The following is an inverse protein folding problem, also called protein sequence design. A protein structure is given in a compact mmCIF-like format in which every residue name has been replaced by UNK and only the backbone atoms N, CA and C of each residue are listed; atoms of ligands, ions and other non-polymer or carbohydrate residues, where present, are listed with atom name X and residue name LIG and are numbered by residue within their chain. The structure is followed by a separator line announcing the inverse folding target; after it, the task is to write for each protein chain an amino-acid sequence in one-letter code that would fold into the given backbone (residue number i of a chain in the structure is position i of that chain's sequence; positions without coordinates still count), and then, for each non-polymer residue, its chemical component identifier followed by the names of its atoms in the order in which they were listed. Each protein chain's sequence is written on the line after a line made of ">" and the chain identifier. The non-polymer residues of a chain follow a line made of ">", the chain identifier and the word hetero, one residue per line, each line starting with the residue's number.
data_IF_158874823981
#
_entry.id   IF_158874823981
#
_cell.length_a   1.000
_cell.length_b   1.000
_cell.length_c   1.000
_cell.angle_alpha   90.00
_cell.angle_beta   90.00
_cell.angle_gamma   90.00
#
_symmetry.space_group_name_H-M   'P 1'
#
loop_
_entity.id
_entity.type
_entity.pdbx_description
1 polymer ?
#
# COMPACT_ATOMS: atom_id res chain seq x y z
N UNK A 1 -1.28 -2.17 -26.08
CA UNK A 1 -0.40 -3.12 -26.12
C UNK A 1 0.82 -2.46 -26.64
N UNK A 2 1.85 -2.35 -26.03
CA UNK A 2 3.37 -2.45 -26.45
C UNK A 2 3.89 -3.98 -27.14
N UNK A 3 4.09 -3.67 -28.56
CA UNK A 3 4.43 -5.43 -29.05
C UNK A 3 5.57 -5.51 -28.75
N UNK A 4 6.65 -4.99 -27.53
CA UNK A 4 7.76 -4.77 -27.37
C UNK A 4 7.79 -5.76 -25.58
N UNK A 5 8.54 -6.89 -25.95
CA UNK A 5 8.06 -8.02 -24.86
C UNK A 5 9.17 -7.31 -23.45
N UNK A 6 10.22 -6.17 -23.51
CA UNK A 6 11.08 -5.78 -22.89
C UNK A 6 9.81 -4.79 -22.21
N UNK A 7 9.01 -3.83 -22.62
CA UNK A 7 7.81 -3.01 -22.32
C UNK A 7 7.26 -3.93 -21.35
N UNK A 8 6.40 -4.77 -21.93
CA UNK A 8 5.65 -5.73 -20.79
C UNK A 8 5.50 -6.25 -19.59
N UNK A 9 6.66 -6.94 -19.91
CA UNK A 9 7.28 -7.64 -18.66
C UNK A 9 8.01 -6.07 -18.02
N UNK A 10 8.16 -5.33 -18.01
CA UNK A 10 8.87 -4.31 -17.38
C UNK A 10 7.78 -3.85 -16.41
N UNK A 11 6.28 -3.27 -17.37
CA UNK A 11 5.30 -3.01 -16.69
C UNK A 11 4.69 -4.06 -15.85
N UNK A 12 4.82 -5.19 -16.24
CA UNK A 12 4.09 -6.06 -15.55
C UNK A 12 4.92 -6.51 -14.09
N UNK A 13 6.10 -6.08 -13.98
CA UNK A 13 6.82 -6.58 -12.79
C UNK A 13 6.34 -5.04 -11.55
N UNK A 14 6.49 -4.04 -12.49
CA UNK A 14 6.12 -3.14 -12.21
C UNK A 14 4.95 -2.93 -11.29
N UNK A 15 3.98 -3.53 -11.69
CA UNK A 15 2.38 -3.48 -11.47
C UNK A 15 1.82 -4.45 -10.59
N UNK A 16 2.97 -5.56 -10.39
CA UNK A 16 2.80 -6.36 -8.88
C UNK A 16 4.04 -5.71 -7.99
N UNK A 17 4.42 -5.31 -8.00
CA UNK A 17 5.29 -3.95 -6.82
C UNK A 17 5.17 -2.96 -6.32
N UNK A 18 3.67 -2.64 -6.96
CA UNK A 18 3.07 -1.59 -6.40
C UNK A 18 2.70 -1.36 -5.19
N UNK A 19 2.52 -0.58 -4.50
CA UNK A 19 3.38 0.66 -4.31
C UNK A 19 4.76 1.46 -4.56
N UNK A 20 5.49 0.25 -4.71
CA UNK A 20 6.85 0.32 -4.46
C UNK A 20 7.40 0.63 -6.17
N UNK A 21 8.47 1.96 -5.25
CA UNK A 21 8.66 2.15 -7.19
C UNK A 21 10.03 1.36 -7.05
N UNK A 22 11.03 0.94 -8.25
CA UNK A 22 12.06 -0.06 -8.48
C UNK A 22 12.71 1.12 -9.00
N UNK A 23 14.10 0.17 -8.15
CA UNK A 23 15.54 1.50 -9.08
C UNK A 23 15.62 0.97 -10.38
N UNK A 24 16.25 1.48 -11.52
CA UNK A 24 16.39 0.86 -12.79
C UNK A 24 17.27 -0.64 -13.09
N UNK A 25 18.26 -0.52 -12.22
CA UNK A 25 19.17 -1.73 -12.18
C UNK A 25 18.08 -3.13 -12.28
N UNK A 26 17.69 -2.73 -11.07
CA UNK A 26 16.97 -4.05 -10.01
C UNK A 26 15.81 -4.61 -11.05
N UNK A 27 14.99 -3.70 -11.45
CA UNK A 27 14.37 -3.68 -12.69
C UNK A 27 15.03 -4.48 -13.94
N UNK A 28 16.04 -4.34 -14.57
CA UNK A 28 16.79 -4.68 -15.60
C UNK A 28 16.90 -6.52 -15.17
N UNK A 29 17.37 -6.33 -14.17
CA UNK A 29 17.97 -7.63 -13.64
C UNK A 29 16.42 -8.74 -13.61
N UNK A 30 15.25 -8.19 -12.87
CA UNK A 30 14.45 -8.89 -13.26
C UNK A 30 13.48 -9.17 -14.33
N UNK A 31 13.37 -7.87 -15.47
CA UNK A 31 13.54 -8.08 -16.70
C UNK A 31 14.43 -9.49 -17.37
N UNK A 32 15.51 -9.63 -17.65
CA UNK A 32 16.19 -10.55 -17.75
C UNK A 32 15.92 -11.78 -17.42
N UNK A 33 15.65 -11.98 -16.07
CA UNK A 33 15.18 -13.21 -15.40
C UNK A 33 14.33 -13.61 -16.56
N UNK A 34 13.06 -12.94 -16.06
CA UNK A 34 11.58 -13.26 -16.87
C UNK A 34 11.81 -13.60 -18.41
N UNK A 35 12.30 -13.03 -19.03
CA UNK A 35 13.14 -13.20 -20.43
C UNK A 35 14.14 -14.15 -20.95
N UNK A 36 14.86 -14.91 -19.37
CA UNK A 36 15.80 -15.76 -20.26
C UNK A 36 17.09 -15.46 -20.84
N UNK A 37 17.20 -13.61 -20.23
CA UNK A 37 17.92 -13.05 -21.46
C UNK A 37 18.88 -12.79 -20.04
N UNK A 38 20.51 -12.97 -20.63
CA UNK A 38 21.63 -11.83 -19.53
C UNK A 38 20.97 -10.79 -19.36
N UNK A 39 21.82 -9.88 -17.93
CA UNK A 39 22.48 -8.40 -18.24
C UNK A 39 23.29 -8.12 -18.95
N UNK A 40 23.02 -7.55 -20.46
CA UNK A 40 24.42 -6.88 -21.09
C UNK A 40 23.80 -5.07 -21.08
N UNK A 41 24.56 -4.43 -21.95
CA UNK A 41 24.40 -3.19 -22.01
C UNK A 41 23.03 -3.02 -23.26
N UNK A 42 23.20 -4.03 -24.22
CA UNK A 42 22.06 -4.11 -25.38
C UNK A 42 20.85 -3.86 -24.24
N UNK A 43 20.44 -5.06 -23.10
CA UNK A 43 19.22 -5.05 -22.65
C UNK A 43 19.03 -3.67 -21.48
N UNK A 44 20.15 -3.25 -20.96
CA UNK A 44 20.09 -2.05 -20.12
C UNK A 44 20.00 -0.90 -20.92
N UNK A 45 19.72 -0.54 -22.04
CA UNK A 45 19.65 0.32 -22.92
C UNK A 45 17.98 0.03 -23.28
N UNK A 46 17.49 -0.68 -23.65
CA UNK A 46 16.38 -1.31 -23.88
C UNK A 46 15.47 -0.74 -23.09
N UNK A 47 16.07 -1.66 -21.48
CA UNK A 47 15.44 -1.13 -20.28
C UNK A 47 14.60 0.49 -20.20
N UNK A 48 15.76 1.01 -20.54
CA UNK A 48 16.16 2.24 -19.64
C UNK A 48 15.50 3.12 -21.01
N UNK A 49 15.24 3.04 -22.08
CA UNK A 49 14.57 3.98 -23.41
C UNK A 49 12.78 3.28 -22.87
N UNK A 50 12.83 2.22 -22.74
CA UNK A 50 11.38 1.77 -22.44
C UNK A 50 10.75 2.69 -21.51
N UNK A 51 11.62 2.83 -20.29
CA UNK A 51 10.99 3.80 -18.51
C UNK A 51 11.26 4.62 -19.09
N UNK A 52 12.12 5.59 -19.49
CA UNK A 52 11.94 6.91 -20.06
C UNK A 52 11.24 7.16 -20.95
N UNK A 53 10.50 6.64 -22.05
CA UNK A 53 9.20 6.59 -22.64
C UNK A 53 7.54 6.41 -21.92
N UNK A 54 7.72 5.56 -21.20
CA UNK A 54 6.73 5.55 -19.92
C UNK A 54 6.70 6.63 -19.23
N UNK A 55 7.77 7.45 -18.39
CA UNK A 55 7.69 8.26 -17.76
C UNK A 55 7.19 9.80 -18.50
N UNK A 56 8.16 9.99 -19.83
CA UNK A 56 7.44 10.77 -21.01
C UNK A 56 6.31 11.27 -21.10
N UNK A 57 5.19 10.12 -21.28
CA UNK A 57 4.31 9.97 -21.96
C UNK A 57 3.27 10.05 -20.20
N UNK A 58 3.97 10.19 -19.04
CA UNK A 58 3.00 10.09 -17.72
C UNK A 58 2.40 9.24 -17.70
N UNK A 59 2.66 7.41 -18.08
CA UNK A 59 2.69 6.27 -17.83
C UNK A 59 2.88 5.56 -16.05
N UNK A 60 4.30 6.16 -15.98
CA UNK A 60 5.09 5.65 -15.10
C UNK A 60 5.73 6.87 -14.27
N UNK A 61 5.38 7.04 -13.16
CA UNK A 61 5.89 7.79 -11.93
C UNK A 61 7.44 7.41 -11.96
N UNK A 62 8.50 8.68 -12.13
CA UNK A 62 9.98 8.61 -11.67
C UNK A 62 9.86 9.64 -10.48
N UNK A 63 11.06 8.86 -9.76
CA UNK A 63 11.23 9.51 -8.47
C UNK A 63 12.85 9.04 -7.35
N UNK A 64 13.23 9.90 -6.36
CA UNK A 64 14.87 9.31 -6.38
C UNK A 64 14.65 9.25 -5.01
N UNK A 65 13.21 9.39 -4.74
CA UNK A 65 13.20 9.15 -3.20
C UNK A 65 12.63 7.77 -2.81
N UNK A 66 13.04 7.02 -1.57
CA UNK A 66 12.37 5.87 -1.63
C UNK A 66 11.11 6.22 -0.37
N UNK A 67 10.33 6.03 -0.52
CA UNK A 67 9.02 6.68 -0.05
C UNK A 67 8.54 5.66 1.05
N UNK A 68 9.50 4.33 1.12
CA UNK A 68 9.35 3.59 2.52
C UNK A 68 8.04 2.33 2.53
N UNK A 69 7.17 2.72 1.80
CA UNK A 69 5.76 1.87 1.06
C UNK A 69 6.09 0.51 1.14
N UNK A 70 5.52 -0.59 1.52
CA UNK A 70 5.30 -1.76 0.88
C UNK A 70 4.22 -2.24 0.15
N UNK A 71 4.86 -3.47 -0.54
CA UNK A 71 3.95 -4.28 -1.55
C UNK A 71 3.84 -5.35 -0.83
N UNK A 72 3.75 -5.31 0.56
CA UNK A 72 3.35 -6.80 1.44
C UNK A 72 2.12 -6.18 2.62
N UNK A 73 1.37 -7.14 2.95
CA UNK A 73 0.75 -6.47 3.89
C UNK A 73 1.58 -7.01 5.04
N UNK A 74 2.33 -6.72 6.16
CA UNK A 74 2.77 -7.33 7.49
C UNK A 74 1.31 -7.87 8.86
N UNK A 75 2.29 -8.70 9.40
CA UNK A 75 1.26 -9.21 10.22
C UNK A 75 0.96 -8.08 11.40
N UNK A 76 1.82 -7.17 11.42
CA UNK A 76 1.77 -5.71 12.13
C UNK A 76 1.73 -4.77 11.19
N UNK A 77 0.86 -4.30 10.43
CA UNK A 77 0.58 -3.59 9.68
C UNK A 77 1.10 -1.98 10.47
N UNK A 78 2.09 -1.14 9.50
CA UNK A 78 2.21 0.27 9.95
C UNK A 78 2.10 1.21 8.70
N UNK A 79 1.59 2.61 9.51
CA UNK A 79 1.24 3.72 8.27
C UNK A 79 1.99 4.92 9.13
N UNK A 80 2.09 6.56 7.63
CA UNK A 80 2.81 7.57 8.76
C UNK A 80 2.09 7.62 9.75
N UNK A 81 2.90 8.46 10.67
CA UNK A 81 2.36 9.28 11.49
C UNK A 81 1.48 10.11 11.52
N UNK A 82 1.25 11.33 9.79
CA UNK A 82 0.73 11.83 9.28
C UNK A 82 -0.85 11.11 9.38
N UNK A 83 -0.66 9.94 8.77
CA UNK A 83 -2.18 9.42 8.30
C UNK A 83 -2.75 9.07 9.25
N UNK A 84 -2.34 8.46 10.56
CA UNK A 84 -2.92 8.53 11.93
C UNK A 84 -3.60 9.43 12.36
N UNK A 85 -2.72 10.39 12.28
CA UNK A 85 -3.22 11.57 12.61
C UNK A 85 -4.43 12.51 11.90
N UNK A 86 -4.24 12.22 10.91
CA UNK A 86 -5.68 12.98 9.80
C UNK A 86 -6.82 11.68 10.44
N UNK A 87 -6.62 10.45 10.32
CA UNK A 87 -7.56 9.21 10.65
C UNK A 87 -8.43 9.76 12.03
N UNK A 88 -7.69 9.87 13.52
CA UNK A 88 -8.22 10.26 14.51
C UNK A 88 -8.36 11.37 14.62
N UNK A 89 -8.33 12.69 13.93
CA UNK A 89 -8.47 13.91 13.59
C UNK A 89 -9.97 13.83 13.10
N UNK A 90 -10.88 13.17 12.44
CA UNK A 90 -12.39 12.94 11.95
C UNK A 90 -11.90 13.32 10.44
N UNK A 91 -10.99 13.66 9.81
CA UNK A 91 -10.72 14.22 8.19
C UNK A 91 -11.44 13.12 7.29
N UNK A 92 -12.30 13.70 6.75
CA UNK A 92 -12.75 13.28 5.45
C UNK A 92 -11.46 12.35 4.21
N UNK A 93 -10.21 12.83 4.32
CA UNK A 93 -8.96 12.15 3.87
C UNK A 93 -7.98 11.96 4.26
N UNK A 94 -7.16 10.95 3.95
CA UNK A 94 -5.90 10.84 4.41
C UNK A 94 -4.82 11.20 3.38
N UNK A 95 -3.66 11.87 3.60
CA UNK A 95 -2.43 12.16 2.58
C UNK A 95 -1.72 11.10 2.25
N UNK A 96 -1.43 10.14 1.15
CA UNK A 96 -0.85 8.70 1.23
C UNK A 96 0.50 9.15 0.79
N UNK A 97 1.83 8.05 0.91
CA UNK A 97 3.02 8.38 0.76
C UNK A 97 3.56 9.12 -0.50
N UNK A 98 2.64 8.95 -1.40
CA UNK A 98 2.36 9.51 -3.17
C UNK A 98 1.96 10.56 -3.02
N UNK A 99 1.37 11.14 -2.02
CA UNK A 99 0.67 12.63 -2.18
C UNK A 99 -0.57 12.89 -2.30
N UNK A 100 -1.06 11.62 -2.33
CA UNK A 100 -2.14 11.58 -2.88
C UNK A 100 -3.61 11.66 -1.90
N UNK A 101 -4.74 11.67 -2.32
CA UNK A 101 -5.79 12.08 -0.91
C UNK A 101 -6.91 10.55 -1.17
N UNK A 102 -6.31 9.76 -0.38
CA UNK A 102 -7.16 8.63 -0.05
C UNK A 102 -8.40 9.50 0.87
N UNK A 103 -9.94 9.28 0.26
CA UNK A 103 -11.12 9.52 1.12
C UNK A 103 -11.30 8.48 2.10
N UNK A 104 -11.56 8.73 3.34
CA UNK A 104 -11.61 7.79 4.55
C UNK A 104 -12.93 8.10 5.18
N UNK A 105 -13.47 6.59 5.12
CA UNK A 105 -14.70 6.20 6.02
C UNK A 105 -14.73 6.07 7.09
N UNK A 106 -16.06 5.61 7.79
CA UNK A 106 -16.10 5.90 9.38
C UNK A 106 -15.40 4.38 10.14
N UNK A 107 -14.87 3.15 9.17
CA UNK A 107 -14.50 2.30 9.92
C UNK A 107 -12.73 2.71 9.56
N UNK A 108 -11.68 3.13 8.17
CA UNK A 108 -10.66 3.85 8.09
C UNK A 108 -10.31 4.68 10.09
N UNK A 109 -11.10 5.65 10.23
CA UNK A 109 -11.22 5.84 11.33
C UNK A 109 -10.75 5.58 12.68
N UNK A 110 -11.34 3.92 12.50
CA UNK A 110 -10.97 2.71 13.89
C UNK A 110 -9.94 2.21 13.06
N UNK A 111 -9.56 2.08 12.67
CA UNK A 111 -8.29 1.43 12.05
C UNK A 111 -7.20 2.21 11.47
N UNK A 112 -7.23 2.89 11.09
CA UNK A 112 -5.45 3.92 10.94
C UNK A 112 -4.66 4.10 12.11
N UNK A 113 -5.01 4.91 12.89
CA UNK A 113 -5.08 4.83 14.32
C UNK A 113 -3.77 3.61 15.06
N UNK A 114 -4.45 3.07 14.94
CA UNK A 114 -3.97 1.35 15.00
C UNK A 114 -2.53 0.45 14.34
N UNK A 115 -2.49 1.62 13.23
CA UNK A 115 -1.42 1.20 12.21
C UNK A 115 -0.37 1.72 12.72
N UNK A 116 0.19 1.60 13.58
CA UNK A 116 1.91 1.72 14.08
C UNK A 116 2.77 0.84 14.10
N UNK A 117 3.00 -0.54 13.77
CA UNK A 117 3.66 -1.96 13.91
C UNK A 117 3.51 -2.70 15.09
N UNK A 118 2.42 -1.99 16.16
CA UNK A 118 2.64 -2.94 17.15
C UNK A 118 0.86 -4.13 17.49
N UNK A 119 0.02 -3.24 16.69
CA UNK A 119 -1.19 -3.85 16.68
C UNK A 119 -1.22 -4.52 15.19
N UNK A 120 -2.07 -6.23 15.50
CA UNK A 120 -2.04 -6.90 14.14
C UNK A 120 -3.66 -7.14 14.14
N UNK A 121 -3.53 -8.22 13.37
CA UNK A 121 -5.25 -8.60 12.26
C UNK A 121 -6.07 -8.27 13.89
N UNK A 122 -5.82 -9.22 15.53
CA UNK A 122 -6.47 -9.59 16.20
C UNK A 122 -7.08 -8.19 16.99
N UNK A 123 -6.06 -7.06 16.98
CA UNK A 123 -6.18 -5.86 17.87
C UNK A 123 -6.97 -4.86 17.05
N UNK A 124 -7.24 -4.83 15.47
CA UNK A 124 -8.05 -4.25 14.84
C UNK A 124 -8.90 -4.63 14.48
N UNK A 125 -9.63 -6.22 14.98
CA UNK A 125 -10.65 -6.92 14.22
C UNK A 125 -11.69 -6.81 16.46
N UNK A 126 -10.96 -6.11 17.34
CA UNK A 126 -11.66 -6.25 18.31
C UNK A 126 -11.65 -4.67 18.64
N UNK A 127 -11.37 -3.53 17.97
CA UNK A 127 -11.53 -2.40 18.06
C UNK A 127 -12.58 -2.13 17.08
N UNK A 128 -12.36 -2.60 15.75
CA UNK A 128 -13.48 -2.31 15.13
C UNK A 128 -15.55 -3.00 16.10
N UNK A 129 -15.21 -4.30 16.44
CA UNK A 129 -16.20 -4.56 17.18
C UNK A 129 -16.45 -3.73 18.06
N UNK A 130 -15.43 -3.23 19.07
CA UNK A 130 -15.95 -2.11 20.28
C UNK A 130 -16.74 -1.17 19.83
N UNK A 131 -15.87 -0.46 18.21
CA UNK A 131 -16.68 0.91 17.88
C UNK A 131 -18.19 0.36 16.69
N UNK A 132 -18.10 -0.80 16.72
CA UNK A 132 -19.49 -1.39 16.60
C UNK A 132 -21.21 -1.28 17.57
N UNK A 133 -20.32 -1.91 18.56
CA UNK A 133 -20.69 -1.90 20.02
C UNK A 133 -21.33 -1.18 20.66
N UNK A 134 -20.73 0.34 20.51
CA UNK A 134 -20.80 1.53 20.96
C UNK A 134 -21.28 2.48 20.07
N UNK A 135 -22.40 2.38 18.98
CA UNK A 135 -23.00 3.17 17.83
C UNK A 135 -22.00 4.31 17.26
N UNK A 136 -20.40 4.25 17.63
CA UNK A 136 -19.69 4.69 16.84
C UNK A 136 -19.43 4.77 15.23
N UNK A 137 -19.70 3.00 14.53
CA UNK A 137 -19.52 2.40 13.66
C UNK A 137 -20.63 1.89 12.83
N UNK A 138 -21.09 1.82 12.07
CA UNK A 138 -22.06 1.67 11.31
C UNK A 138 -21.59 0.41 9.92
N UNK A 139 -21.41 -0.47 9.94
CA UNK A 139 -21.46 -0.95 8.70
C UNK A 139 -22.78 -1.64 8.22
N UNK A 140 -22.72 -1.72 6.73
CA UNK A 140 -24.18 -2.30 6.22
C UNK A 140 -23.56 -3.18 5.04
N UNK A 141 -23.46 -4.29 4.71
CA UNK A 141 -23.86 -5.54 4.06
C UNK A 141 -24.69 -5.70 3.41
N UNK A 142 -24.91 -6.10 2.39
CA UNK A 142 -26.13 -6.39 1.58
C UNK A 142 -27.40 -5.99 2.12
N UNK A 143 -27.51 -4.76 2.57
CA UNK A 143 -28.17 -4.33 3.22
C UNK A 143 -28.97 -5.00 4.83
N UNK A 144 -28.04 -5.80 5.33
CA UNK A 144 -27.71 -5.81 6.81
C UNK A 144 -26.64 -5.27 7.45
N UNK A 145 -27.42 -4.87 8.45
CA UNK A 145 -26.28 -3.81 9.65
C UNK A 145 -25.57 -4.72 10.40
N UNK A 146 -24.22 -4.75 10.69
CA UNK A 146 -23.27 -5.47 11.26
C UNK A 146 -23.75 -5.05 12.60
N UNK A 147 -24.30 -6.29 14.06
CA UNK A 147 -24.71 -6.01 15.17
C UNK A 147 -23.25 -6.14 16.27
N UNK A 148 -22.19 -6.85 15.59
CA UNK A 148 -21.11 -7.54 16.61
C UNK A 148 -21.36 -8.90 17.15
N UNK A 149 -22.16 -9.65 16.30
CA UNK A 149 -22.63 -11.05 16.16
C UNK A 149 -20.90 -11.79 16.33
N UNK A 150 -21.21 -13.29 16.31
CA UNK A 150 -19.91 -14.01 16.01
C UNK A 150 -19.89 -14.35 14.54
N UNK A 151 -20.52 -14.23 13.69
CA UNK A 151 -20.90 -14.22 12.13
C UNK A 151 -20.59 -12.83 11.66
N UNK A 152 -20.64 -11.44 12.36
CA UNK A 152 -20.36 -10.54 12.06
C UNK A 152 -18.55 -10.65 12.35
N UNK A 153 -18.37 -11.63 12.98
CA UNK A 153 -16.95 -10.79 13.40
C UNK A 153 -16.28 -11.62 12.43
N UNK A 154 -16.54 -12.71 11.61
CA UNK A 154 -15.83 -13.50 10.59
C UNK A 154 -15.84 -12.64 9.18
N UNK A 155 -17.29 -12.08 8.66
CA UNK A 155 -17.40 -10.91 7.87
C UNK A 155 -16.44 -9.59 7.94
N UNK A 156 -16.29 -8.76 9.02
CA UNK A 156 -15.26 -8.13 9.94
C UNK A 156 -13.76 -7.84 9.37
N UNK A 157 -13.65 -9.24 9.63
CA UNK A 157 -12.29 -10.13 9.13
C UNK A 157 -11.97 -9.97 7.68
N UNK A 158 -13.03 -9.49 6.86
CA UNK A 158 -12.67 -9.63 5.23
C UNK A 158 -12.69 -8.52 4.84
N UNK A 159 -13.63 -7.56 5.72
CA UNK A 159 -13.66 -6.00 5.73
C UNK A 159 -12.19 -5.32 6.21
N UNK A 160 -11.76 -6.36 6.94
CA UNK A 160 -10.60 -5.47 7.39
C UNK A 160 -9.42 -5.52 6.27
N UNK A 161 -9.09 -6.95 6.08
CA UNK A 161 -8.17 -7.64 4.77
C UNK A 161 -7.93 -7.05 4.07
N UNK A 162 -9.65 -6.62 3.33
CA UNK A 162 -9.77 -5.54 1.99
C UNK A 162 -9.15 -4.03 2.02
N UNK A 163 -9.54 -3.87 3.48
CA UNK A 163 -9.14 -2.16 3.60
C UNK A 163 -7.77 -2.62 3.77
N UNK A 164 -6.77 -3.28 4.36
CA UNK A 164 -5.25 -3.60 4.31
C UNK A 164 -5.20 -3.83 2.60
N UNK A 165 -5.71 -4.35 1.87
CA UNK A 165 -5.36 -4.53 0.68
C UNK A 165 -5.36 -3.44 -0.15
N UNK A 166 -6.70 -2.22 -0.07
CA UNK A 166 -6.38 -0.97 -0.56
C UNK A 166 -5.68 0.00 -0.15
N UNK A 167 -5.27 0.03 1.12
CA UNK A 167 -4.28 1.23 1.89
C UNK A 167 -3.07 0.73 1.12
N UNK A 168 -2.99 -0.72 1.22
CA UNK A 168 -1.69 -1.46 0.14
C UNK A 168 -1.15 -0.84 -0.98
N UNK A 169 -2.54 -0.82 -1.89
CA UNK A 169 -2.64 -0.13 -3.48
C UNK A 169 -2.45 1.22 -3.50
N UNK A 170 -2.45 2.20 -2.65
CA UNK A 170 -2.29 3.49 -2.46
C UNK A 170 -0.96 3.60 -1.88
N UNK A 171 -0.27 3.03 -1.66
CA UNK A 171 0.74 3.69 -0.94
C UNK A 171 0.52 3.85 0.63
N UNK A 172 -0.50 3.58 1.10
CA UNK A 172 -0.25 4.07 2.51
C UNK A 172 0.56 3.10 3.26
N UNK A 173 0.43 1.94 3.42
CA UNK A 173 1.30 1.09 4.19
C UNK A 173 2.85 1.02 3.76
N UNK A 174 3.50 1.34 5.04
CA UNK A 174 4.93 1.51 5.47
C UNK A 174 6.03 -0.37 5.18
N UNK A 175 6.75 -0.05 5.10
CA UNK A 175 7.96 -1.23 5.16
C UNK A 175 8.14 -1.54 7.23
N UNK A 176 7.96 -2.25 7.76
CA UNK A 176 8.62 -2.37 9.14
C UNK A 176 9.95 -2.06 9.78
N UNK A 177 10.80 -2.06 8.96
CA UNK A 177 12.20 -1.27 8.95
C UNK A 177 11.92 0.28 8.67
N UNK A 178 11.02 0.81 8.20
CA UNK A 178 10.57 2.16 7.48
C UNK A 178 10.32 3.17 9.05
N UNK A 179 9.86 2.89 10.25
CA UNK A 179 9.78 3.53 11.32
C UNK A 179 10.57 4.77 11.33
N UNK A 180 9.77 5.86 11.33
CA UNK A 180 10.82 7.30 11.52
C UNK A 180 11.37 7.55 12.61
N UNK A 181 11.18 6.88 13.58
CA UNK A 181 11.70 6.81 14.89
C UNK A 181 13.30 6.39 15.03
N UNK A 182 13.30 5.48 14.16
CA UNK A 182 14.78 5.16 13.73
C UNK A 182 16.04 5.99 12.84
N UNK A 183 14.91 7.20 12.00
CA UNK A 183 15.81 7.99 11.33
C UNK A 183 16.05 8.99 12.15
N UNK A 184 15.52 9.40 13.59
CA UNK A 184 16.12 10.61 14.19
C UNK A 184 17.16 9.70 15.43
N UNK A 185 17.09 8.49 15.47
CA UNK A 185 18.78 7.63 16.05
C UNK A 185 20.09 7.96 15.31
N UNK A 186 20.19 8.27 14.30
CA UNK A 186 21.20 8.36 13.87
C UNK A 186 21.63 9.44 12.93
N UNK A 187 21.39 10.76 13.61
CA UNK A 187 22.02 12.65 13.21
C UNK A 187 21.98 12.69 14.76
#
# INVERSE_FOLDING_TARGET
>A
SSDDPVVTVALWIMSEMRPVGQDLERLTRLVAERLGRTVDPDLIEEVHHAMEALVLHGRVDAGRVDRGTTHLIEDRPITSRLVRRQASAARAYATTSRHDHLALDRLDHVLLPLLDGEHGRTELLTAALSALGSEKLEITVDDRSLEGSAEDADLLVEIIDEKLEQYRRVGLLLRGDSDPRRWASNH
#
